data_IF_717529744800
#
_entry.id   IF_717529744800
#
_cell.length_a   1.000
_cell.length_b   1.000
_cell.length_c   1.000
_cell.angle_alpha   90.00
_cell.angle_beta   90.00
_cell.angle_gamma   90.00
#
_symmetry.space_group_name_H-M   'P 1'
#
loop_
_entity.id
_entity.type
_entity.pdbx_description
1 polymer ?
#
# COMPACT_ATOMS: atom_id res chain seq x y z
N UNK A 1 -47.15 26.59 -35.93
CA UNK A 1 -46.63 26.58 -34.74
C UNK A 1 -45.30 26.30 -34.44
N UNK A 2 -44.42 26.92 -35.07
CA UNK A 2 -42.68 27.04 -35.37
C UNK A 2 -42.56 26.28 -33.89
N UNK A 3 -41.75 25.50 -34.42
CA UNK A 3 -40.80 24.06 -33.28
C UNK A 3 -39.42 25.11 -33.22
N UNK A 4 -38.85 25.44 -31.91
CA UNK A 4 -37.50 25.97 -31.47
C UNK A 4 -36.95 24.64 -31.42
N UNK A 5 -35.68 25.19 -32.58
CA UNK A 5 -34.40 24.15 -33.00
C UNK A 5 -33.62 24.60 -31.63
N UNK A 6 -32.91 23.40 -31.10
CA UNK A 6 -31.87 24.16 -30.13
C UNK A 6 -29.94 24.64 -31.18
N UNK A 7 -29.82 25.32 -30.47
CA UNK A 7 -28.94 25.96 -31.48
C UNK A 7 -27.39 25.66 -30.97
N UNK A 8 -26.97 24.56 -31.59
CA UNK A 8 -25.75 23.64 -31.41
C UNK A 8 -24.26 24.01 -32.20
N UNK A 9 -23.49 24.72 -31.87
CA UNK A 9 -22.19 25.31 -32.52
C UNK A 9 -21.49 23.80 -33.31
N UNK A 10 -21.37 23.90 -34.69
CA UNK A 10 -20.63 22.84 -34.72
C UNK A 10 -19.21 22.60 -34.08
N UNK A 11 -19.02 21.38 -34.10
CA UNK A 11 -17.44 20.52 -33.42
C UNK A 11 -16.44 21.07 -34.42
N UNK A 12 -15.69 21.70 -34.09
CA UNK A 12 -14.26 21.81 -34.97
C UNK A 12 -13.61 21.78 -33.32
N UNK A 13 -12.74 21.29 -33.19
CA UNK A 13 -11.23 21.35 -33.01
C UNK A 13 -10.58 19.34 -33.10
N UNK A 14 -9.55 19.81 -33.93
CA UNK A 14 -9.04 18.74 -34.85
C UNK A 14 -8.46 17.63 -33.57
N UNK A 15 -8.28 16.44 -33.46
CA UNK A 15 -7.90 15.54 -32.89
C UNK A 15 -6.01 16.03 -33.00
N UNK A 16 -5.23 16.37 -31.74
CA UNK A 16 -3.69 16.92 -31.65
C UNK A 16 -3.34 14.86 -31.70
N UNK A 17 -2.41 14.99 -32.95
CA UNK A 17 -2.03 14.00 -33.28
C UNK A 17 -0.40 14.29 -32.46
N UNK A 18 -0.01 13.31 -31.55
CA UNK A 18 1.28 13.05 -31.37
C UNK A 18 2.12 13.17 -32.27
N UNK A 19 3.21 14.16 -32.01
CA UNK A 19 4.62 14.24 -32.95
C UNK A 19 5.59 13.26 -32.22
N UNK A 20 5.50 12.13 -32.94
CA UNK A 20 6.86 11.20 -32.62
C UNK A 20 7.85 11.77 -33.55
N UNK A 21 8.98 12.09 -32.41
CA UNK A 21 10.16 13.16 -33.15
C UNK A 21 11.16 11.97 -32.79
N UNK A 22 11.64 11.24 -34.02
CA UNK A 22 13.32 10.26 -34.05
C UNK A 22 13.81 10.46 -33.28
N UNK A 23 14.85 10.69 -32.66
CA UNK A 23 15.55 10.87 -31.75
C UNK A 23 16.72 9.71 -32.29
N UNK A 24 17.44 10.32 -33.57
CA UNK A 24 18.10 9.14 -34.43
C UNK A 24 19.47 10.31 -34.03
N UNK A 25 20.17 10.26 -33.42
CA UNK A 25 21.47 11.05 -33.14
C UNK A 25 22.16 9.40 -32.43
N UNK A 26 22.78 8.92 -33.47
CA UNK A 26 24.36 8.86 -33.82
C UNK A 26 24.97 7.67 -32.56
N UNK A 27 25.13 6.17 -32.90
CA UNK A 27 25.85 5.97 -32.80
C UNK A 27 27.38 6.06 -32.24
N UNK A 28 28.25 5.89 -31.38
CA UNK A 28 29.72 6.34 -31.17
C UNK A 28 30.01 5.39 -30.41
N UNK A 29 30.62 4.28 -31.00
CA UNK A 29 31.64 2.89 -31.19
C UNK A 29 32.66 4.23 -30.25
N UNK A 30 33.42 3.59 -29.16
CA UNK A 30 34.10 4.14 -28.54
C UNK A 30 35.02 3.39 -27.39
N UNK A 31 35.77 2.54 -27.02
CA UNK A 31 35.98 1.95 -26.56
C UNK A 31 37.07 2.47 -25.68
N UNK A 32 37.33 2.60 -24.28
CA UNK A 32 37.61 2.40 -23.67
C UNK A 32 37.67 2.02 -21.72
N UNK A 33 38.60 1.10 -21.21
CA UNK A 33 38.65 0.22 -19.78
C UNK A 33 38.85 1.42 -18.84
N UNK A 34 38.30 1.24 -17.52
CA UNK A 34 39.74 1.44 -16.03
C UNK A 34 38.70 2.82 -15.44
N UNK A 35 38.83 2.41 -14.08
CA UNK A 35 38.80 3.06 -12.86
C UNK A 35 37.09 3.41 -12.18
N UNK A 36 36.26 2.67 -11.46
CA UNK A 36 36.57 2.70 -9.87
C UNK A 36 36.03 4.10 -9.03
N UNK A 37 35.19 3.98 -8.56
CA UNK A 37 34.48 4.42 -7.42
C UNK A 37 33.47 5.71 -7.40
N UNK A 38 32.49 5.99 -6.95
CA UNK A 38 32.03 5.84 -5.65
C UNK A 38 30.19 5.65 -5.70
N UNK A 39 29.84 4.86 -5.10
CA UNK A 39 28.44 4.52 -4.58
C UNK A 39 27.86 5.77 -4.03
N UNK A 40 27.23 7.03 -4.40
CA UNK A 40 26.68 7.71 -3.21
C UNK A 40 26.00 7.27 -2.35
N UNK A 41 26.25 7.16 -1.04
CA UNK A 41 26.16 6.67 0.24
C UNK A 41 24.54 6.45 0.39
N UNK A 42 24.01 5.18 0.81
CA UNK A 42 22.52 5.13 1.63
C UNK A 42 22.90 5.54 2.67
N UNK A 43 22.10 6.87 2.74
CA UNK A 43 22.01 7.93 4.09
C UNK A 43 21.37 6.56 4.86
N UNK A 44 22.05 6.61 6.36
CA UNK A 44 20.31 5.55 6.86
C UNK A 44 19.74 6.58 6.98
N UNK A 45 17.96 5.62 7.21
CA UNK A 45 17.30 6.60 7.35
C UNK A 45 16.78 6.62 8.92
N UNK A 46 16.84 8.05 9.20
CA UNK A 46 16.95 8.53 10.83
C UNK A 46 15.84 7.62 11.53
N UNK A 47 16.13 7.35 12.62
CA UNK A 47 15.28 6.72 13.85
C UNK A 47 14.17 7.77 13.80
N UNK A 48 13.11 7.75 12.83
CA UNK A 48 12.17 8.63 13.51
C UNK A 48 11.55 7.83 14.54
N UNK A 49 11.41 8.65 16.00
CA UNK A 49 10.45 8.83 16.99
C UNK A 49 9.50 7.69 17.21
N UNK A 50 9.94 6.33 17.75
CA UNK A 50 9.41 5.84 18.10
C UNK A 50 8.16 5.92 19.14
N UNK A 51 6.94 6.86 18.75
CA UNK A 51 5.54 6.71 19.24
C UNK A 51 5.20 5.45 19.92
N UNK A 52 5.18 4.75 20.88
CA UNK A 52 4.99 3.57 20.99
C UNK A 52 5.82 2.37 21.00
N UNK A 53 6.39 2.21 21.79
CA UNK A 53 7.57 0.82 22.21
C UNK A 53 7.38 -0.43 21.56
N UNK A 54 6.43 -0.70 20.18
CA UNK A 54 6.50 -1.97 19.56
C UNK A 54 7.23 -2.50 18.68
N UNK A 55 7.43 -4.09 18.66
CA UNK A 55 8.78 -4.27 17.57
C UNK A 55 7.76 -4.26 16.40
N UNK A 56 8.74 -3.55 15.82
CA UNK A 56 8.08 -3.20 14.67
C UNK A 56 7.93 -4.65 13.71
N UNK A 57 6.64 -4.30 12.67
CA UNK A 57 6.78 -5.78 11.93
C UNK A 57 7.73 -5.85 11.02
N UNK A 58 7.91 -7.46 11.14
CA UNK A 58 8.85 -7.54 9.92
C UNK A 58 8.91 -7.05 8.41
N UNK A 59 10.67 -6.57 8.14
CA UNK A 59 10.43 -6.75 6.54
C UNK A 59 9.78 -7.27 5.68
N UNK A 60 8.64 -6.91 4.57
CA UNK A 60 8.32 -8.10 3.75
C UNK A 60 8.97 -9.44 3.07
N UNK A 61 10.18 -8.59 2.80
CA UNK A 61 11.60 -9.78 3.06
C UNK A 61 11.73 -10.74 3.40
N UNK A 62 11.17 -10.40 5.20
CA UNK A 62 11.63 -11.54 5.82
C UNK A 62 10.19 -11.83 6.73
N UNK A 63 9.42 -11.31 5.75
CA UNK A 63 7.66 -11.76 6.52
C UNK A 63 7.50 -13.06 5.94
N UNK A 64 6.95 -14.15 6.87
CA UNK A 64 5.94 -15.50 6.41
C UNK A 64 4.69 -14.86 5.97
N UNK A 65 4.29 -15.38 4.72
CA UNK A 65 2.58 -15.02 4.18
C UNK A 65 1.97 -15.88 4.70
N UNK A 66 1.08 -15.40 5.54
CA UNK A 66 -0.12 -16.13 5.73
C UNK A 66 -1.07 -16.02 5.22
N UNK A 67 -1.92 -17.44 4.90
CA UNK A 67 -3.24 -17.31 4.31
C UNK A 67 -4.86 -17.37 4.84
N UNK A 68 -5.40 -16.61 5.09
CA UNK A 68 -6.87 -17.04 6.23
C UNK A 68 -7.94 -16.82 5.38
N UNK A 69 -8.75 -17.24 4.74
CA UNK A 69 -10.38 -17.65 4.30
C UNK A 69 -11.46 -16.87 5.06
N UNK A 70 -11.85 -16.43 4.01
CA UNK A 70 -13.40 -15.50 5.14
C UNK A 70 -13.99 -15.95 3.86
N UNK A 71 -15.58 -15.72 4.38
CA UNK A 71 -16.61 -15.61 3.40
C UNK A 71 -16.51 -14.37 2.65
N UNK A 72 -17.38 -13.48 1.56
CA UNK A 72 -17.63 -12.30 1.54
C UNK A 72 -17.85 -11.74 2.43
N UNK A 73 -19.28 -11.44 3.51
CA UNK A 73 -19.57 -11.49 4.21
C UNK A 73 -18.25 -10.53 5.55
N UNK A 74 -18.02 -12.14 5.99
CA UNK A 74 -17.28 -11.70 6.97
C UNK A 74 -16.10 -10.96 6.78
N UNK A 75 -15.46 -11.24 5.25
CA UNK A 75 -14.44 -10.25 4.97
C UNK A 75 -14.85 -8.52 5.26
N UNK A 76 -15.77 -8.46 4.73
CA UNK A 76 -16.19 -7.00 4.88
C UNK A 76 -16.60 -6.32 6.23
N UNK A 77 -17.00 -7.25 7.49
CA UNK A 77 -17.26 -6.84 8.71
C UNK A 77 -16.03 -6.97 9.33
N UNK A 78 -14.40 -7.62 9.34
CA UNK A 78 -13.78 -7.86 9.52
C UNK A 78 -12.71 -6.19 9.08
N UNK A 79 -13.56 -5.88 7.62
CA UNK A 79 -12.88 -4.51 7.27
C UNK A 79 -13.44 -2.92 8.15
N UNK A 80 -14.66 -3.05 8.35
CA UNK A 80 -15.15 -1.99 9.05
C UNK A 80 -14.63 -2.20 10.54
N UNK A 81 -14.24 -3.50 10.95
CA UNK A 81 -13.88 -3.55 12.29
C UNK A 81 -12.13 -3.00 12.32
N UNK A 82 -11.53 -2.89 11.50
CA UNK A 82 -10.27 -2.51 11.41
C UNK A 82 -10.49 -0.78 11.21
N UNK A 83 -11.27 -0.30 10.23
CA UNK A 83 -11.96 1.40 9.89
C UNK A 83 -11.97 1.89 11.63
N UNK A 84 -12.77 0.75 12.07
CA UNK A 84 -13.46 1.55 13.61
C UNK A 84 -12.09 1.47 14.21
N UNK A 85 -10.99 0.29 14.41
CA UNK A 85 -10.15 0.55 15.08
C UNK A 85 -8.88 1.53 14.68
N UNK A 86 -9.01 2.13 13.75
CA UNK A 86 -8.03 3.26 13.30
C UNK A 86 -8.63 4.27 13.61
N UNK A 87 -9.62 4.57 13.40
CA UNK A 87 -10.41 5.67 14.26
C UNK A 87 -10.42 5.88 15.79
N UNK A 88 -10.69 4.65 16.31
CA UNK A 88 -10.23 4.71 18.12
C UNK A 88 -8.87 5.09 18.19
N UNK A 89 -8.02 4.36 17.57
CA UNK A 89 -6.92 4.68 17.85
C UNK A 89 -5.84 5.83 17.16
N UNK A 90 -6.46 6.93 16.59
CA UNK A 90 -5.77 7.64 16.31
C UNK A 90 -4.73 7.68 15.18
N UNK A 91 -4.91 6.54 14.26
CA UNK A 91 -3.56 6.01 13.64
C UNK A 91 -4.34 6.80 12.25
N UNK A 92 -3.07 7.35 11.86
CA UNK A 92 -3.13 7.75 9.87
C UNK A 92 -3.86 6.34 9.41
N UNK A 93 -2.44 5.46 9.76
CA UNK A 93 -2.81 4.05 9.22
C UNK A 93 -2.49 3.21 9.42
N UNK A 94 -3.06 1.83 9.42
CA UNK A 94 -4.13 0.37 10.20
C UNK A 94 -4.17 -0.50 9.32
N UNK A 95 -3.26 -1.41 8.73
CA UNK A 95 -3.44 -2.58 8.32
C UNK A 95 -4.06 -3.73 8.69
N UNK A 96 -4.79 -4.48 7.89
CA UNK A 96 -5.65 -5.61 8.36
C UNK A 96 -4.42 -6.50 9.18
N UNK A 97 -2.95 -6.93 8.60
CA UNK A 97 -1.89 -7.70 9.18
C UNK A 97 -1.66 -7.18 10.34
N UNK A 98 -1.36 -5.80 10.52
CA UNK A 98 -1.00 -5.48 12.19
C UNK A 98 -2.18 -5.79 13.12
N UNK A 99 -3.36 -5.38 12.74
CA UNK A 99 -4.48 -6.03 13.36
C UNK A 99 -4.86 -7.37 13.54
N UNK A 100 -4.40 -8.14 12.97
CA UNK A 100 -4.38 -9.82 13.32
C UNK A 100 -2.88 -9.99 14.03
N UNK A 101 -1.58 -9.44 13.68
CA UNK A 101 -0.62 -9.52 14.83
C UNK A 101 -0.50 -9.32 15.94
N UNK A 102 -1.30 -7.88 16.67
CA UNK A 102 -1.71 -7.75 17.49
C UNK A 102 -2.73 -8.05 18.55
N UNK A 103 -3.86 -8.92 17.58
CA UNK A 103 -4.59 -10.14 18.23
C UNK A 103 -4.20 -10.90 18.27
N UNK A 104 -3.76 -11.84 17.74
CA UNK A 104 -2.36 -12.80 18.58
C UNK A 104 -1.93 -12.77 19.60
N UNK A 105 -0.78 -11.52 19.38
CA UNK A 105 -0.20 -10.87 20.57
C UNK A 105 -0.61 -10.75 22.00
N UNK A 106 -1.90 -10.07 21.66
CA UNK A 106 -3.12 -10.17 22.66
C UNK A 106 -3.86 -11.70 23.13
N UNK A 107 -3.98 -12.23 22.31
CA UNK A 107 -4.27 -13.60 22.83
C UNK A 107 -3.19 -14.33 23.99
N UNK A 108 -1.85 -14.05 23.51
CA UNK A 108 -0.95 -15.01 24.02
C UNK A 108 -0.50 -14.42 25.42
N UNK A 109 -0.68 -12.80 25.24
CA UNK A 109 -0.48 -12.43 26.40
C UNK A 109 -1.44 -11.98 27.41
N UNK A 110 -2.71 -12.11 27.41
CA UNK A 110 -3.90 -11.81 28.41
C UNK A 110 -4.43 -13.19 28.27
N UNK A 111 -4.31 -13.62 29.57
CA UNK A 111 -4.89 -15.12 29.87
C UNK A 111 -6.68 -15.37 29.62
N UNK A 112 -7.21 -14.35 30.06
CA UNK A 112 -8.76 -14.27 29.46
C UNK A 112 -9.05 -14.59 27.94
N UNK A 113 -8.50 -13.72 27.38
CA UNK A 113 -8.31 -14.03 26.18
C UNK A 113 -8.17 -15.63 25.18
N UNK A 114 -7.00 -15.70 25.89
CA UNK A 114 -6.80 -17.46 25.74
C UNK A 114 -8.18 -18.18 25.65
N UNK A 115 -8.49 -17.97 27.07
CA UNK A 115 -9.47 -19.19 27.73
C UNK A 115 -10.52 -19.11 26.92
N UNK A 116 -10.90 -17.79 26.29
CA UNK A 116 -12.12 -17.58 25.87
C UNK A 116 -12.16 -18.36 24.28
N UNK A 117 -11.05 -17.98 24.00
CA UNK A 117 -10.77 -18.25 22.68
C UNK A 117 -10.31 -20.08 22.41
N UNK A 118 -9.91 -20.96 23.57
CA UNK A 118 -9.96 -22.33 23.75
C UNK A 118 -11.77 -22.89 24.37
N UNK A 119 -12.30 -21.77 24.70
CA UNK A 119 -13.55 -22.19 24.79
C UNK A 119 -14.81 -22.83 23.34
N UNK A 120 -14.11 -20.87 22.25
CA UNK A 120 -14.81 -21.23 21.29
C UNK A 120 -14.16 -22.39 20.19
N UNK A 121 -13.35 -23.06 20.40
CA UNK A 121 -12.46 -23.81 19.21
C UNK A 121 -12.80 -25.44 20.07
N UNK A 122 -13.57 -25.51 21.29
CA UNK A 122 -13.76 -26.63 21.50
C UNK A 122 -15.59 -26.44 21.91
#
# INVERSE_FOLDING_TARGET
MNARKPNIPPSTSPLAQPVLTPNLDRLRVGENSQNQEERPGLQPSRPGRTRGGRKPPPAAADAIPTTIRFDTTESAEIDLFVLSLREEAYRRHLDKAEVFRELIRLAMEHEPTKRALVKRLR
#
